data_IF_400886447475
#
_entry.id   IF_400886447475
#
_cell.length_a   1.000
_cell.length_b   1.000
_cell.length_c   1.000
_cell.angle_alpha   90.00
_cell.angle_beta   90.00
_cell.angle_gamma   90.00
#
_symmetry.space_group_name_H-M   'P 1'
#
loop_
_entity.id
_entity.type
_entity.pdbx_description
1 polymer ?
#
# COMPACT_ATOMS: atom_id res chain seq x y z
N UNK A 1 8.91 -13.65 -7.97
CA UNK A 1 9.79 -13.66 -6.72
C UNK A 1 11.37 -13.74 -6.62
N UNK A 2 12.57 -13.13 -5.82
CA UNK A 2 14.27 -13.20 -6.24
C UNK A 2 14.17 -14.39 -5.39
N UNK A 3 14.67 -15.42 -6.30
CA UNK A 3 15.40 -16.98 -5.24
C UNK A 3 16.55 -16.41 -4.12
N UNK A 4 15.76 -17.00 -2.62
CA UNK A 4 15.53 -18.09 -2.88
C UNK A 4 13.91 -18.95 -2.56
N UNK A 5 13.48 -17.08 -2.38
CA UNK A 5 11.41 -17.26 -2.29
C UNK A 5 11.07 -17.68 -3.32
N UNK A 6 10.30 -18.54 -2.86
CA UNK A 6 8.92 -18.91 -4.13
C UNK A 6 7.45 -18.77 -3.84
N UNK A 7 6.79 -18.79 -4.22
CA UNK A 7 4.63 -18.79 -4.19
C UNK A 7 4.83 -19.93 -4.37
N UNK A 8 4.16 -20.56 -2.58
CA UNK A 8 3.79 -21.97 -2.13
C UNK A 8 2.60 -22.22 -2.90
N UNK A 9 1.52 -21.25 -2.79
CA UNK A 9 -0.13 -21.30 -2.87
C UNK A 9 -0.21 -19.84 -2.89
N UNK A 10 -1.71 -20.06 -3.60
CA UNK A 10 -2.78 -18.63 -3.99
C UNK A 10 -2.63 -18.60 -5.24
N UNK A 11 -3.70 -17.61 -5.18
CA UNK A 11 -3.89 -16.62 -6.90
C UNK A 11 -3.67 -15.35 -6.89
N UNK A 12 -3.41 -14.84 -7.90
CA UNK A 12 -3.63 -13.32 -8.01
C UNK A 12 -4.07 -12.75 -9.22
N UNK A 13 -5.21 -12.62 -9.30
CA UNK A 13 -6.15 -11.75 -10.48
C UNK A 13 -5.98 -10.78 -11.03
N UNK A 14 -5.99 -10.05 -12.24
CA UNK A 14 -5.80 -9.31 -12.94
C UNK A 14 -7.09 -9.16 -13.84
N UNK A 15 -8.16 -8.47 -13.13
CA UNK A 15 -9.63 -8.55 -14.59
C UNK A 15 -9.98 -10.61 -14.01
N UNK A 16 -9.99 -11.45 -15.49
CA UNK A 16 -9.85 -12.52 -15.51
C UNK A 16 -8.52 -13.16 -15.59
N UNK A 17 -7.42 -12.83 -15.47
CA UNK A 17 -6.09 -13.64 -15.31
C UNK A 17 -5.24 -13.58 -14.39
N UNK A 18 -4.91 -15.07 -14.08
CA UNK A 18 -4.15 -15.04 -13.27
C UNK A 18 -3.03 -15.00 -13.28
N UNK A 19 -2.33 -14.07 -13.04
CA UNK A 19 -1.14 -13.48 -13.13
C UNK A 19 0.12 -14.61 -12.74
N UNK A 20 0.17 -15.84 -11.75
CA UNK A 20 0.94 -16.71 -11.07
C UNK A 20 0.29 -17.68 -12.41
N UNK A 21 0.23 -17.90 -13.12
CA UNK A 21 0.08 -19.16 -14.54
C UNK A 21 0.95 -18.15 -15.59
N UNK A 22 0.88 -17.63 -15.43
CA UNK A 22 1.51 -16.89 -16.81
C UNK A 22 3.12 -16.33 -16.86
N UNK A 23 4.15 -16.69 -18.14
CA UNK A 23 5.05 -16.99 -18.31
C UNK A 23 5.46 -15.55 -18.27
N UNK A 24 7.11 -15.61 -18.39
CA UNK A 24 8.19 -14.42 -17.85
C UNK A 24 7.69 -13.17 -19.41
N UNK A 25 7.40 -13.90 -20.36
CA UNK A 25 6.85 -13.34 -21.56
C UNK A 25 5.84 -12.29 -21.66
N UNK A 26 4.93 -13.08 -21.13
CA UNK A 26 3.60 -12.83 -20.98
C UNK A 26 3.66 -11.54 -19.29
N UNK A 27 3.86 -11.61 -18.63
CA UNK A 27 4.08 -10.91 -17.49
C UNK A 27 4.76 -9.68 -17.94
N UNK A 28 6.02 -10.12 -19.00
CA UNK A 28 6.85 -8.67 -19.14
C UNK A 28 5.44 -7.69 -20.11
N UNK A 29 4.60 -8.16 -20.45
CA UNK A 29 3.77 -7.57 -21.18
C UNK A 29 2.84 -6.74 -20.48
N UNK A 30 2.53 -6.83 -18.86
CA UNK A 30 1.38 -6.59 -18.13
C UNK A 30 2.24 -5.40 -17.37
N UNK A 31 3.49 -5.54 -16.75
CA UNK A 31 4.37 -5.33 -15.95
C UNK A 31 4.41 -3.94 -16.78
N UNK A 32 4.26 -2.18 -16.03
CA UNK A 32 4.44 -1.33 -16.86
C UNK A 32 3.19 -0.61 -17.69
N UNK A 33 2.65 -1.92 -18.36
CA UNK A 33 1.33 -1.41 -18.91
C UNK A 33 -0.11 -1.51 -18.28
N UNK A 34 -0.15 -2.61 -17.71
CA UNK A 34 -1.46 -2.83 -17.31
C UNK A 34 -1.29 -2.52 -15.36
N UNK A 35 -0.27 -2.81 -15.09
CA UNK A 35 0.47 -2.68 -13.64
C UNK A 35 1.38 -1.55 -13.83
N UNK A 36 0.83 -0.40 -13.05
CA UNK A 36 2.19 0.65 -12.51
C UNK A 36 2.44 0.17 -10.88
N UNK A 37 4.16 0.73 -10.81
CA UNK A 37 4.16 0.20 -9.87
C UNK A 37 5.37 1.91 -9.21
N UNK A 38 5.04 2.33 -7.96
CA UNK A 38 5.77 3.57 -8.03
C UNK A 38 6.65 2.57 -6.59
N UNK A 39 7.82 2.81 -6.21
CA UNK A 39 8.74 1.78 -4.89
C UNK A 39 9.16 2.92 -3.98
N UNK A 40 9.69 2.71 -2.85
CA UNK A 40 9.29 3.01 -2.00
C UNK A 40 10.63 4.23 -2.10
N UNK A 41 11.60 4.18 -2.71
CA UNK A 41 12.67 4.27 -2.93
C UNK A 41 12.91 5.26 -4.36
N UNK A 42 12.75 6.68 -4.59
CA UNK A 42 13.05 7.29 -6.15
C UNK A 42 14.27 7.10 -6.40
N UNK A 43 15.13 7.02 -5.57
CA UNK A 43 16.96 6.50 -5.74
C UNK A 43 17.24 5.74 -6.26
N UNK A 44 16.13 4.87 -6.18
CA UNK A 44 16.87 2.97 -6.04
C UNK A 44 16.07 2.64 -7.65
N UNK A 45 14.96 3.69 -7.67
CA UNK A 45 13.84 3.25 -8.61
C UNK A 45 14.67 4.16 -10.17
N UNK A 46 14.86 4.58 -10.22
CA UNK A 46 15.39 5.73 -11.47
C UNK A 46 17.15 5.23 -11.27
N UNK A 47 17.50 4.62 -12.88
CA UNK A 47 18.88 4.76 -13.59
C UNK A 47 19.28 6.04 -13.34
N UNK A 48 20.52 6.69 -13.22
CA UNK A 48 21.23 6.86 -12.56
C UNK A 48 21.88 8.01 -14.21
N UNK A 49 22.47 6.59 -15.02
CA UNK A 49 23.06 6.91 -15.85
C UNK A 49 22.26 6.94 -17.04
N UNK A 50 21.01 7.05 -17.16
CA UNK A 50 20.04 7.43 -18.27
C UNK A 50 19.38 8.46 -17.87
N UNK A 51 18.78 9.75 -18.94
CA UNK A 51 18.34 11.13 -18.68
C UNK A 51 16.85 10.50 -18.18
N UNK A 52 15.86 11.28 -17.64
CA UNK A 52 14.96 11.34 -17.33
C UNK A 52 13.73 11.04 -18.62
N UNK A 53 14.06 11.67 -19.88
CA UNK A 53 13.18 11.43 -20.88
C UNK A 53 13.58 9.74 -21.61
N UNK A 54 15.09 9.39 -21.38
CA UNK A 54 14.93 8.18 -21.91
C UNK A 54 14.36 6.94 -20.96
N UNK A 55 14.34 6.85 -19.55
CA UNK A 55 13.46 6.39 -18.97
C UNK A 55 12.07 6.10 -19.31
N UNK A 56 11.47 7.19 -19.32
CA UNK A 56 10.38 7.52 -19.67
C UNK A 56 9.56 6.69 -21.05
N UNK A 57 10.45 7.44 -22.25
CA UNK A 57 10.19 6.78 -23.83
C UNK A 57 10.38 5.33 -23.50
N UNK A 58 11.02 5.32 -23.01
CA UNK A 58 11.86 3.28 -23.15
C UNK A 58 10.29 2.25 -22.61
N UNK A 59 9.48 2.60 -21.46
CA UNK A 59 8.06 2.07 -21.51
C UNK A 59 7.12 2.96 -22.53
N UNK A 60 7.07 3.57 -22.80
CA UNK A 60 6.10 4.02 -23.91
C UNK A 60 6.40 3.14 -25.55
N UNK A 61 7.93 3.30 -25.56
CA UNK A 61 8.27 2.66 -27.11
C UNK A 61 8.07 1.03 -26.75
N UNK A 62 8.44 0.56 -25.74
CA UNK A 62 7.98 -1.05 -25.58
C UNK A 62 6.43 -1.16 -25.52
N UNK A 63 5.77 -0.82 -24.79
CA UNK A 63 4.36 -1.16 -24.51
C UNK A 63 3.46 -0.59 -25.60
N UNK A 64 3.77 0.65 -26.01
CA UNK A 64 2.76 1.24 -27.27
C UNK A 64 3.29 1.47 -28.62
N UNK A 65 4.22 0.73 -28.67
CA UNK A 65 4.80 0.95 -30.40
C UNK A 65 5.16 2.26 -30.68
N UNK A 66 5.48 3.22 -29.57
CA UNK A 66 5.59 4.39 -30.22
C UNK A 66 7.25 4.03 -30.86
N UNK A 67 7.30 5.33 -32.26
CA UNK A 67 8.48 5.53 -32.31
C UNK A 67 8.94 6.91 -31.32
N UNK A 68 10.58 6.61 -31.58
CA UNK A 68 11.71 7.73 -30.01
C UNK A 68 10.92 9.11 -30.02
N UNK A 69 10.73 9.57 -31.41
CA UNK A 69 10.12 11.07 -31.46
C UNK A 69 8.63 11.54 -30.55
N UNK A 70 7.84 10.47 -31.10
CA UNK A 70 6.61 10.39 -30.56
C UNK A 70 6.52 10.22 -28.62
N UNK A 71 7.29 9.27 -28.61
CA UNK A 71 7.60 8.79 -27.26
C UNK A 71 8.01 10.05 -25.89
N UNK A 72 9.22 10.76 -26.86
CA UNK A 72 9.75 11.92 -26.21
C UNK A 72 8.88 12.97 -25.64
N UNK A 73 8.01 13.20 -27.32
CA UNK A 73 7.01 14.20 -26.59
C UNK A 73 5.77 13.77 -26.04
N UNK A 74 5.55 12.49 -26.11
CA UNK A 74 4.74 12.05 -24.87
C UNK A 74 5.45 11.91 -22.88
N UNK A 75 6.32 11.77 -23.28
CA UNK A 75 7.34 12.10 -22.02
C UNK A 75 7.02 13.50 -20.91
N UNK A 76 7.02 14.42 -22.33
CA UNK A 76 7.48 15.80 -21.64
C UNK A 76 5.50 15.97 -21.34
N UNK A 77 4.49 15.78 -21.86
CA UNK A 77 3.44 15.66 -21.28
C UNK A 77 2.94 15.36 -20.11
N UNK A 78 3.31 13.66 -20.04
CA UNK A 78 3.25 13.07 -18.81
C UNK A 78 4.16 14.25 -17.52
N UNK A 79 5.53 14.39 -17.79
CA UNK A 79 6.06 15.33 -16.82
C UNK A 79 5.14 16.68 -16.46
N UNK A 80 4.40 17.16 -17.42
CA UNK A 80 3.65 18.31 -17.20
C UNK A 80 2.49 17.94 -16.32
N UNK A 81 2.08 16.44 -16.89
CA UNK A 81 0.53 16.09 -16.03
C UNK A 81 0.94 15.97 -14.80
N UNK A 82 2.40 15.17 -14.03
CA UNK A 82 2.75 15.28 -12.97
C UNK A 82 2.86 16.39 -12.25
N UNK A 83 2.84 17.72 -12.84
CA UNK A 83 3.53 19.06 -12.20
C UNK A 83 4.54 19.74 -12.06
N UNK A 84 6.00 18.83 -13.07
CA UNK A 84 6.98 18.83 -13.73
C UNK A 84 7.18 19.91 -13.72
N UNK A 85 7.95 21.39 -13.73
CA UNK A 85 8.23 22.70 -13.92
C UNK A 85 9.26 22.39 -15.52
N UNK A 86 9.47 23.38 -16.64
CA UNK A 86 9.90 23.20 -17.34
C UNK A 86 10.42 21.55 -18.01
N UNK A 87 9.32 21.26 -18.12
CA UNK A 87 8.96 20.01 -18.68
C UNK A 87 10.47 19.31 -19.47
N UNK A 88 10.60 20.39 -20.87
CA UNK A 88 10.91 20.40 -22.26
C UNK A 88 11.93 20.71 -21.75
N UNK A 89 12.56 20.91 -20.21
CA UNK A 89 14.56 21.20 -19.98
C UNK A 89 14.55 20.03 -19.37
N UNK A 90 13.98 19.99 -18.41
CA UNK A 90 13.75 18.52 -17.62
C UNK A 90 14.24 17.34 -17.93
N UNK A 91 13.70 16.99 -19.17
CA UNK A 91 13.44 15.54 -19.79
C UNK A 91 14.96 15.23 -20.22
N UNK A 92 15.71 16.35 -20.72
CA UNK A 92 17.22 15.72 -20.58
C UNK A 92 18.48 16.04 -19.54
N UNK A 93 17.43 16.02 -18.24
CA UNK A 93 18.39 16.10 -17.02
C UNK A 93 18.24 14.55 -16.65
N UNK A 94 19.29 14.13 -15.97
CA UNK A 94 19.71 13.10 -15.21
C UNK A 94 18.68 13.12 -13.52
N UNK A 95 18.81 11.71 -13.22
CA UNK A 95 17.86 11.85 -11.86
C UNK A 95 18.32 12.54 -10.77
N UNK A 96 20.00 12.11 -10.60
CA UNK A 96 20.67 13.03 -9.30
C UNK A 96 20.32 14.62 -9.42
N UNK A 97 20.16 15.32 -10.48
CA UNK A 97 19.70 16.90 -10.90
C UNK A 97 18.79 16.93 -10.27
N UNK A 98 17.71 16.54 -9.77
CA UNK A 98 16.20 16.81 -9.81
C UNK A 98 16.33 16.22 -8.14
N UNK A 99 15.47 17.55 -7.40
CA UNK A 99 15.09 17.54 -6.15
C UNK A 99 14.18 15.73 -5.67
N UNK A 100 13.88 15.97 -4.67
CA UNK A 100 13.30 14.52 -3.80
C UNK A 100 11.93 14.48 -4.76
N UNK A 101 11.43 15.71 -4.54
CA UNK A 101 10.11 15.95 -4.59
C UNK A 101 9.85 15.49 -6.32
N UNK A 102 10.99 16.07 -7.07
CA UNK A 102 10.61 16.12 -8.61
C UNK A 102 11.16 14.55 -9.14
N UNK A 103 11.74 13.79 -8.41
CA UNK A 103 12.29 12.47 -8.86
C UNK A 103 11.17 11.45 -8.32
N UNK A 104 10.20 11.87 -7.25
CA UNK A 104 8.91 10.91 -7.14
C UNK A 104 7.97 11.52 -8.34
N UNK A 105 7.54 12.61 -8.40
CA UNK A 105 6.94 13.04 -9.79
C UNK A 105 7.21 12.33 -10.71
N UNK A 106 8.80 12.45 -11.32
CA UNK A 106 8.90 11.54 -12.67
C UNK A 106 9.05 10.39 -12.48
N UNK A 107 9.06 9.83 -11.13
CA UNK A 107 8.87 7.99 -10.77
C UNK A 107 7.35 7.65 -11.07
N UNK A 108 6.43 8.70 -10.63
CA UNK A 108 4.98 8.87 -11.11
C UNK A 108 4.66 8.54 -12.22
N UNK A 109 4.93 9.63 -13.18
CA UNK A 109 5.22 9.91 -14.71
C UNK A 109 5.15 8.55 -15.27
N UNK A 110 6.64 7.81 -15.07
CA UNK A 110 6.95 6.41 -15.55
C UNK A 110 5.82 5.53 -15.00
N UNK A 111 5.32 5.14 -13.83
CA UNK A 111 4.59 4.15 -13.42
C UNK A 111 3.42 4.62 -14.32
N UNK A 112 2.51 5.66 -14.64
CA UNK A 112 1.71 6.19 -15.61
C UNK A 112 1.83 5.73 -16.64
N UNK A 113 2.67 5.73 -17.65
CA UNK A 113 2.57 6.30 -19.23
C UNK A 113 1.93 5.51 -19.91
N UNK A 114 1.54 4.51 -19.69
CA UNK A 114 1.06 3.43 -20.45
C UNK A 114 -0.76 3.43 -19.52
N UNK A 115 -1.05 3.92 -18.80
CA UNK A 115 -2.25 4.48 -18.57
C UNK A 115 -2.94 2.68 -17.74
N UNK A 116 -2.25 1.96 -16.76
CA UNK A 116 -2.57 1.22 -16.36
C UNK A 116 -3.56 1.06 -15.73
N UNK A 117 -4.43 0.08 -15.44
CA UNK A 117 -5.67 -0.67 -14.74
C UNK A 117 -5.55 -0.31 -13.28
N UNK A 118 -4.04 -0.98 -13.14
CA UNK A 118 -3.82 -1.12 -11.36
C UNK A 118 -2.30 0.09 -11.23
N UNK A 119 -2.44 0.96 -10.04
CA UNK A 119 -1.70 1.37 -9.72
C UNK A 119 -1.09 1.11 -8.15
N UNK A 120 0.36 0.48 -8.01
CA UNK A 120 0.99 0.24 -7.02
C UNK A 120 1.37 1.47 -6.19
N UNK A 121 1.50 1.65 -4.97
CA UNK A 121 2.11 2.68 -4.39
C UNK A 121 2.62 2.62 -3.29
N UNK A 122 4.03 1.69 -3.12
CA UNK A 122 4.30 1.48 -1.96
C UNK A 122 5.39 2.33 -1.44
N UNK A 123 4.55 3.06 0.24
CA UNK A 123 4.86 4.10 0.65
C UNK A 123 5.57 5.31 -0.06
N UNK A 124 4.65 5.75 -0.98
CA UNK A 124 4.81 7.05 -2.24
C UNK A 124 5.52 8.14 -1.46
N UNK A 125 5.38 8.58 -0.12
CA UNK A 125 5.64 9.35 0.66
C UNK A 125 7.27 9.48 1.43
N UNK A 126 7.62 8.20 1.69
CA UNK A 126 8.37 8.10 2.24
C UNK A 126 9.87 8.59 2.22
N UNK A 127 10.34 9.37 3.12
CA UNK A 127 11.37 10.51 3.05
C UNK A 127 11.05 11.61 2.26
N UNK A 128 9.98 12.46 2.03
CA UNK A 128 9.75 13.58 2.10
C UNK A 128 9.30 14.18 3.08
N UNK A 129 9.40 15.38 3.29
CA UNK A 129 8.51 16.57 4.08
C UNK A 129 6.72 16.61 3.89
N UNK A 130 6.41 17.11 4.90
CA UNK A 130 4.63 16.73 5.06
C UNK A 130 4.02 17.63 3.58
N UNK A 131 4.57 18.95 3.43
CA UNK A 131 4.10 19.35 1.92
C UNK A 131 4.37 18.89 0.80
N UNK A 132 5.25 18.06 0.67
CA UNK A 132 5.17 17.59 -1.12
C UNK A 132 5.04 16.09 -0.88
N UNK A 133 4.64 15.56 0.48
CA UNK A 133 3.91 14.20 0.74
C UNK A 133 2.10 14.54 0.65
N UNK A 134 1.43 15.42 0.85
CA UNK A 134 0.17 16.04 0.55
C UNK A 134 0.12 16.42 -1.03
N UNK A 135 0.75 17.14 -1.59
CA UNK A 135 0.85 17.16 -2.82
C UNK A 135 1.32 16.09 -3.59
N UNK A 136 2.28 14.86 -3.38
CA UNK A 136 1.95 13.50 -3.86
C UNK A 136 0.74 12.90 -3.66
N UNK A 137 0.14 12.89 -2.69
CA UNK A 137 -1.27 12.17 -2.59
C UNK A 137 -2.39 12.72 -3.43
N UNK A 138 -2.55 13.72 -3.33
CA UNK A 138 -3.58 14.69 -4.12
C UNK A 138 -3.39 14.36 -5.52
N UNK A 139 -1.99 14.36 -5.98
CA UNK A 139 -1.88 14.25 -7.56
C UNK A 139 -2.06 12.62 -7.91
N UNK A 140 -2.01 11.38 -6.80
CA UNK A 140 -1.98 10.42 -6.92
C UNK A 140 -3.96 10.30 -7.12
N UNK A 141 -4.59 10.72 -5.75
CA UNK A 141 -6.27 10.88 -6.20
C UNK A 141 -6.47 11.82 -7.57
N UNK A 142 -6.30 12.72 -8.04
CA UNK A 142 -6.20 12.87 -9.08
C UNK A 142 -5.88 11.90 -10.41
N UNK A 143 -4.94 11.52 -10.35
CA UNK A 143 -4.68 10.76 -11.55
C UNK A 143 -5.81 9.37 -11.52
N UNK A 144 -6.18 8.89 -10.40
CA UNK A 144 -6.66 7.42 -10.09
C UNK A 144 -8.15 8.22 -10.65
N UNK A 145 -8.76 9.21 -10.40
CA UNK A 145 -9.96 9.99 -11.04
C UNK A 145 -9.56 9.41 -12.41
N UNK A 146 -8.90 10.61 -13.23
CA UNK A 146 -8.71 10.61 -14.19
C UNK A 146 -8.59 10.24 -15.25
N UNK A 147 -8.17 8.88 -14.84
CA UNK A 147 -7.36 7.60 -15.52
C UNK A 147 -7.94 6.45 -15.26
N UNK A 148 -9.58 6.34 -14.41
CA UNK A 148 -10.17 5.40 -13.96
C UNK A 148 -9.64 3.73 -13.68
N UNK A 149 -8.14 4.37 -13.20
CA UNK A 149 -7.57 3.46 -12.44
C UNK A 149 -7.84 2.82 -10.93
N UNK A 150 -7.50 1.41 -10.73
CA UNK A 150 -7.18 0.90 -8.91
C UNK A 150 -6.22 1.37 -8.51
N UNK A 151 -5.98 2.32 -7.33
CA UNK A 151 -5.08 2.74 -6.25
C UNK A 151 -4.52 1.60 -5.86
N UNK A 152 -3.68 0.67 -5.40
CA UNK A 152 -3.19 -0.09 -4.00
C UNK A 152 -2.25 0.78 -3.38
N UNK A 153 -2.82 1.81 -2.17
CA UNK A 153 -1.43 2.44 -1.65
C UNK A 153 -1.25 1.76 -0.59
N UNK A 154 -0.11 1.29 -0.56
CA UNK A 154 0.44 0.75 1.11
C UNK A 154 1.47 2.07 1.44
N UNK A 155 0.90 2.02 3.05
CA UNK A 155 1.45 3.05 4.08
C UNK A 155 1.16 2.77 5.23
N UNK A 156 2.36 3.14 6.31
CA UNK A 156 1.89 2.76 7.83
C UNK A 156 1.31 4.11 8.41
N UNK A 157 1.08 5.12 7.47
CA UNK A 157 0.18 6.17 8.14
C UNK A 157 -1.40 6.06 8.04
N UNK A 158 -1.72 6.06 9.03
CA UNK A 158 -3.11 5.84 9.32
C UNK A 158 -4.07 7.24 8.70
N UNK A 159 -3.38 8.14 9.59
CA UNK A 159 -3.91 9.65 8.83
C UNK A 159 -4.29 10.08 7.40
N UNK A 160 -3.01 9.45 6.34
CA UNK A 160 -3.29 9.41 4.63
C UNK A 160 -4.61 8.33 4.35
N UNK A 161 -4.50 6.95 5.13
CA UNK A 161 -5.92 6.07 4.97
C UNK A 161 -7.00 6.74 5.36
N UNK A 162 -7.52 7.57 6.53
CA UNK A 162 -8.91 7.97 6.87
C UNK A 162 -9.19 8.91 5.73
N UNK A 163 -7.98 9.38 4.54
CA UNK A 163 -8.49 10.49 3.52
C UNK A 163 -8.78 10.27 2.26
N UNK A 164 -7.61 9.44 2.16
CA UNK A 164 -7.51 8.68 0.43
C UNK A 164 -8.04 7.18 0.11
N UNK A 165 -7.97 6.24 1.34
CA UNK A 165 -8.85 4.92 1.33
C UNK A 165 -10.15 4.81 1.20
N UNK A 166 -11.01 4.45 0.39
CA UNK A 166 -12.01 3.77 0.07
C UNK A 166 -12.00 2.55 1.17
N UNK A 167 -11.19 2.00 1.01
CA UNK A 167 -11.48 0.54 2.19
C UNK A 167 -9.22 -0.16 2.70
N UNK A 168 -9.95 -0.93 3.13
CA UNK A 168 -8.74 -0.71 3.96
C UNK A 168 -8.23 -2.37 4.45
N UNK A 169 -7.05 -2.76 4.20
CA UNK A 169 -6.97 -4.31 4.68
C UNK A 169 -5.42 -4.23 5.73
N UNK A 170 -5.99 -4.55 6.96
CA UNK A 170 -4.79 -4.19 8.44
C UNK A 170 -4.04 -5.34 8.20
N UNK A 171 -2.71 -5.03 7.93
CA UNK A 171 -1.75 -6.04 7.89
C UNK A 171 -0.86 -6.64 9.18
N UNK A 172 -0.80 -8.04 9.76
CA UNK A 172 0.07 -8.42 10.82
C UNK A 172 0.82 -9.67 10.58
N UNK A 173 2.23 -8.97 10.82
CA UNK A 173 2.87 -10.53 10.15
C UNK A 173 2.53 -11.18 9.30
N UNK A 174 2.51 -10.48 8.25
CA UNK A 174 2.60 -11.35 6.61
C UNK A 174 0.91 -11.74 6.86
N UNK A 175 -0.24 -11.75 7.87
CA UNK A 175 -1.60 -11.93 7.39
C UNK A 175 -2.78 -10.60 7.55
N UNK A 176 -3.76 -10.68 6.74
CA UNK A 176 -4.31 -9.72 6.89
C UNK A 176 -5.36 -10.40 7.93
N UNK A 177 -5.67 -9.33 9.25
CA UNK A 177 -6.29 -9.33 10.14
C UNK A 177 -7.34 -8.32 10.39
N UNK A 178 -7.50 -7.85 9.81
CA UNK A 178 -8.89 -6.64 9.19
C UNK A 178 -8.82 -6.14 7.83
N UNK A 179 -10.03 -6.21 7.16
CA UNK A 179 -10.55 -5.67 6.24
C UNK A 179 -12.13 -5.12 6.13
N UNK A 180 -12.27 -3.95 5.84
CA UNK A 180 -13.27 -3.13 5.85
C UNK A 180 -13.34 -2.15 4.94
N UNK A 181 -14.31 -1.36 4.75
CA UNK A 181 -14.75 -0.20 4.33
C UNK A 181 -14.16 1.08 5.45
N UNK A 182 -13.11 2.39 5.23
CA UNK A 182 -13.04 2.97 5.98
C UNK A 182 -13.16 3.69 6.50
N UNK A 183 -14.65 3.84 6.43
CA UNK A 183 -15.75 4.42 7.89
C UNK A 183 -15.70 3.65 8.60
N UNK A 184 -16.40 2.46 7.88
CA UNK A 184 -16.48 1.28 8.86
C UNK A 184 -15.07 0.78 9.76
N UNK A 185 -14.05 0.89 9.36
CA UNK A 185 -12.89 -0.06 10.37
C UNK A 185 -12.33 1.12 11.05
N UNK A 186 -12.52 2.51 10.80
CA UNK A 186 -12.70 3.62 11.79
C UNK A 186 -13.38 3.59 13.06
N UNK A 187 -14.35 3.50 13.09
CA UNK A 187 -15.90 3.69 13.80
C UNK A 187 -16.11 2.09 14.70
N UNK A 188 -16.02 0.96 13.82
CA UNK A 188 -16.36 -0.24 14.03
C UNK A 188 -14.80 -1.60 14.52
N UNK A 189 -14.23 -0.99 14.74
CA UNK A 189 -12.71 -1.39 14.93
C UNK A 189 -13.04 -2.99 15.22
N UNK A 190 -12.49 -3.75 15.00
CA UNK A 190 -12.97 -5.34 15.49
C UNK A 190 -11.22 -5.95 15.89
N UNK A 191 -10.27 -5.97 15.09
CA UNK A 191 -9.43 -6.79 15.60
C UNK A 191 -8.20 -5.79 16.80
N UNK A 192 -7.70 -6.70 17.65
CA UNK A 192 -7.18 -5.90 19.29
C UNK A 192 -6.13 -5.21 18.03
N UNK A 193 -5.32 -5.56 17.55
CA UNK A 193 -4.18 -5.10 16.72
C UNK A 193 -4.38 -3.81 15.96
N UNK A 194 -6.03 -3.65 15.56
CA UNK A 194 -6.01 -2.52 14.45
C UNK A 194 -6.53 -1.36 15.60
N UNK A 195 -6.78 -1.98 16.88
CA UNK A 195 -7.79 -1.06 18.02
C UNK A 195 -6.18 -0.38 18.32
N UNK A 196 -5.16 -0.93 18.55
CA UNK A 196 -3.76 -0.64 19.28
C UNK A 196 -3.37 0.32 18.06
N UNK A 197 -3.68 0.32 16.71
CA UNK A 197 -2.82 1.21 15.99
C UNK A 197 -3.66 2.72 16.01
N UNK A 198 -5.20 2.34 16.13
CA UNK A 198 -5.72 4.15 15.93
C UNK A 198 -5.72 4.49 17.34
N UNK A 199 -5.29 3.72 18.38
CA UNK A 199 -5.41 4.33 19.66
C UNK A 199 -3.68 5.10 19.70
N UNK A 200 -2.74 4.73 18.82
CA UNK A 200 -1.22 5.20 18.87
C UNK A 200 -1.62 6.45 17.78
N UNK A 201 -2.61 7.34 17.14
CA UNK A 201 -2.54 8.51 16.62
C UNK A 201 -3.11 9.26 17.25
N UNK A 202 -2.41 10.29 17.42
CA UNK A 202 -2.53 11.74 18.20
C UNK A 202 -4.25 12.36 18.02
N UNK A 203 -4.89 12.81 19.02
CA UNK A 203 -6.07 12.98 18.77
C UNK A 203 -5.79 14.97 19.02
N UNK A 204 -5.68 15.35 18.02
CA UNK A 204 -5.82 16.80 18.35
C UNK A 204 -6.51 18.00 19.29
N UNK A 205 -7.87 16.97 19.51
CA UNK A 205 -8.83 17.70 20.13
C UNK A 205 -8.43 17.27 22.04
N UNK A 206 -7.78 16.23 22.11
CA UNK A 206 -7.54 15.50 23.73
C UNK A 206 -5.95 15.60 23.66
N UNK A 207 -5.98 16.18 24.97
CA UNK A 207 -4.69 16.51 26.06
C UNK A 207 -4.27 15.03 26.32
N UNK A 208 -3.97 14.10 25.91
CA UNK A 208 -3.34 12.66 26.43
C UNK A 208 -1.96 13.28 26.98
N UNK A 209 -1.67 12.69 28.39
CA UNK A 209 -0.39 12.87 28.79
C UNK A 209 0.17 11.01 27.82
N UNK A 210 -0.22 10.24 27.38
CA UNK A 210 0.75 9.19 26.75
C UNK A 210 -0.13 9.11 25.64
N UNK A 211 0.01 8.58 24.32
CA UNK A 211 -0.40 8.09 23.42
C UNK A 211 -0.39 6.49 23.57
N UNK A 212 -1.59 5.87 23.18
CA UNK A 212 -1.71 4.61 23.72
C UNK A 212 -0.47 3.85 22.35
N UNK A 213 0.19 2.62 23.46
CA UNK A 213 1.30 1.88 22.60
C UNK A 213 0.92 0.11 22.77
N UNK A 214 1.13 -0.18 21.63
CA UNK A 214 1.00 -1.84 21.42
C UNK A 214 2.02 -2.52 22.06
N UNK A 215 2.16 -2.33 23.42
CA UNK A 215 3.50 -3.65 24.03
C UNK A 215 4.08 -4.44 23.24
N UNK A 216 5.15 -4.82 23.86
CA UNK A 216 5.92 -5.91 23.12
C UNK A 216 6.90 -5.31 21.21
N UNK A 217 7.24 -6.70 20.91
CA UNK A 217 8.10 -6.26 19.76
C UNK A 217 7.24 -7.04 18.74
N UNK A 218 7.48 -6.74 17.44
CA UNK A 218 6.86 -7.58 16.49
C UNK A 218 7.94 -9.07 16.26
N UNK A 219 7.71 -10.27 16.44
CA UNK A 219 8.13 -10.87 16.40
C UNK A 219 9.32 -11.05 14.93
N UNK A 220 10.60 -11.79 14.66
CA UNK A 220 10.86 -12.12 13.21
C UNK A 220 10.02 -13.32 12.98
N UNK A 221 9.69 -13.55 11.43
CA UNK A 221 8.69 -14.03 10.67
C UNK A 221 8.97 -16.02 10.82
N UNK A 222 10.33 -16.27 11.33
CA UNK A 222 10.71 -17.71 11.98
C UNK A 222 10.26 -18.12 13.30
N UNK A 223 9.87 -16.69 14.29
CA UNK A 223 9.41 -17.11 15.77
C UNK A 223 8.27 -16.69 15.92
N UNK A 224 6.80 -16.44 14.60
CA UNK A 224 5.62 -16.31 15.07
C UNK A 224 4.92 -17.15 15.52
N UNK A 225 3.77 -17.13 16.87
CA UNK A 225 3.17 -18.24 17.34
C UNK A 225 2.80 -19.16 16.24
N UNK A 226 2.36 -19.98 16.73
CA UNK A 226 1.60 -20.93 16.14
C UNK A 226 0.21 -21.45 15.62
N UNK A 227 -0.38 -20.30 17.11
CA UNK A 227 -1.77 -19.79 16.88
C UNK A 227 -2.07 -18.36 16.13
N UNK A 228 -2.51 -17.55 17.02
CA UNK A 228 -2.34 -16.21 16.19
C UNK A 228 -1.41 -15.63 16.43
N UNK A 229 -1.07 -15.06 15.15
CA UNK A 229 0.45 -14.17 15.24
C UNK A 229 0.78 -13.00 15.88
N UNK A 230 -0.46 -12.44 16.78
CA UNK A 230 -1.01 -11.31 17.55
C UNK A 230 -1.08 -11.84 19.24
N UNK A 231 -1.01 -13.15 19.56
CA UNK A 231 -1.42 -13.85 20.44
C UNK A 231 -0.22 -13.32 21.91
N UNK A 232 0.56 -12.89 21.91
CA UNK A 232 2.06 -12.63 22.65
C UNK A 232 1.86 -10.78 23.35
N UNK A 233 0.94 -10.08 21.88
CA UNK A 233 0.91 -8.92 22.00
C UNK A 233 -0.73 -8.24 22.97
N UNK A 234 -1.14 -9.59 22.95
CA UNK A 234 -3.41 -9.44 22.53
C UNK A 234 -3.33 -8.67 23.87
N UNK A 235 -4.15 -7.86 24.18
CA UNK A 235 -4.44 -7.32 26.01
C UNK A 235 -5.49 -8.98 25.87
N UNK A 236 -6.18 -9.32 24.67
CA UNK A 236 -8.02 -10.42 25.20
C UNK A 236 -7.08 -11.28 24.50
N UNK A 237 -5.98 -12.12 24.89
CA UNK A 237 -5.62 -13.41 24.48
C UNK A 237 -6.13 -14.50 25.19
N UNK A 238 -6.95 -15.38 24.47
CA UNK A 238 -7.37 -16.34 25.12
C UNK A 238 -6.66 -18.18 24.93
N UNK A 239 -6.40 -18.91 25.56
CA UNK A 239 -5.49 -20.16 24.74
C UNK A 239 -6.08 -20.56 23.49
N UNK A 240 -6.87 -20.52 22.76
CA UNK A 240 -7.15 -20.76 21.69
C UNK A 240 -6.56 -20.22 20.92
N UNK A 241 -5.67 -19.00 21.32
CA UNK A 241 -5.19 -17.85 20.23
C UNK A 241 -3.84 -18.53 19.94
N UNK A 242 -3.19 -19.26 21.61
CA UNK A 242 -1.93 -19.81 21.23
C UNK A 242 -1.94 -21.23 20.63
N UNK A 243 -2.70 -21.79 20.28
CA UNK A 243 -2.97 -23.62 19.70
C UNK A 243 -3.51 -23.46 18.27
N UNK A 244 -3.96 -22.60 17.63
CA UNK A 244 -4.34 -22.29 16.32
C UNK A 244 -4.66 -21.14 15.33
N UNK A 245 -4.33 -20.60 14.44
CA UNK A 245 -4.23 -19.84 13.66
C UNK A 245 -5.63 -19.46 13.38
N UNK A 246 -6.47 -18.16 14.05
CA UNK A 246 -7.97 -17.93 13.22
C UNK A 246 -8.52 -17.92 11.99
N UNK A 247 -8.95 -18.14 11.67
CA UNK A 247 -9.61 -17.83 10.15
C UNK A 247 -10.15 -16.46 10.17
N UNK A 248 -9.73 -16.25 8.75
CA UNK A 248 -10.34 -14.77 8.31
C UNK A 248 -12.14 -15.21 8.11
N UNK A 249 -12.92 -14.29 8.98
CA UNK A 249 -14.06 -14.72 8.61
C UNK A 249 -14.98 -13.26 8.14
N UNK A 250 -15.76 -13.52 7.94
CA UNK A 250 -17.15 -12.37 7.30
C UNK A 250 -17.55 -11.93 8.38
N UNK A 251 -18.07 -10.76 9.46
CA UNK A 251 -18.88 -10.36 10.49
C UNK A 251 -20.00 -9.76 9.39
N UNK A 252 -19.82 -9.00 8.36
CA UNK A 252 -20.64 -8.47 6.98
C UNK A 252 -20.09 -8.30 5.85
N UNK A 253 -21.41 -8.50 4.94
CA UNK A 253 -20.85 -8.15 3.64
C UNK A 253 -19.30 -7.68 3.07
N UNK A 254 -19.27 -7.14 3.65
CA UNK A 254 -18.17 -5.90 3.59
C UNK A 254 -17.23 -5.64 4.51
N UNK A 255 -17.48 -6.35 5.97
CA UNK A 255 -16.15 -6.08 6.81
C UNK A 255 -15.68 -8.03 7.20
N UNK A 256 -14.38 -8.04 7.48
CA UNK A 256 -13.78 -9.52 8.10
C UNK A 256 -12.47 -9.17 8.94
N UNK A 257 -12.55 -10.07 10.11
CA UNK A 257 -11.78 -10.07 10.72
C UNK A 257 -11.08 -11.49 10.87
N UNK A 258 -9.55 -11.67 11.11
CA UNK A 258 -9.26 -12.40 11.52
C UNK A 258 -8.79 -12.64 13.10
N UNK A 259 -9.80 -13.28 13.99
CA UNK A 259 -9.67 -12.79 15.59
C UNK A 259 -10.76 -14.10 15.78
N UNK A 260 -11.12 -14.82 16.81
CA UNK A 260 -11.30 -15.89 17.81
C UNK A 260 -12.58 -14.79 18.67
N UNK A 261 -12.52 -13.79 19.25
CA UNK A 261 -13.18 -13.21 19.72
C UNK A 261 -14.76 -13.07 18.68
N UNK A 262 -14.74 -13.52 17.20
CA UNK A 262 -15.63 -12.98 16.48
C UNK A 262 -16.45 -14.62 16.06
N UNK A 263 -15.50 -15.64 16.19
CA UNK A 263 -16.08 -17.01 15.71
C UNK A 263 -17.50 -17.70 16.18
N UNK A 264 -17.54 -16.77 17.31
CA UNK A 264 -18.67 -17.99 17.91
C UNK A 264 -19.80 -16.73 18.26
N UNK A 265 -20.08 -16.56 17.12
CA UNK A 265 -21.44 -16.06 17.45
C UNK A 265 -21.24 -14.83 18.09
N UNK A 266 -20.64 -13.99 18.37
CA UNK A 266 -20.24 -12.81 19.40
C UNK A 266 -20.96 -12.13 20.48
N UNK A 267 -21.63 -13.27 21.42
CA UNK A 267 -21.70 -12.91 22.69
C UNK A 267 -21.07 -12.97 23.79
N UNK A 268 -19.81 -13.63 23.42
CA UNK A 268 -18.65 -13.40 24.67
C UNK A 268 -17.96 -12.38 24.22
N UNK A 269 -17.92 -11.51 23.55
CA UNK A 269 -16.93 -10.38 22.82
C UNK A 269 -17.21 -9.16 23.96
N UNK A 270 -18.31 -9.00 24.44
CA UNK A 270 -18.33 -7.48 25.06
C UNK A 270 -17.85 -8.08 26.88
N UNK A 271 -18.29 -9.18 27.10
CA UNK A 271 -17.67 -9.82 28.51
C UNK A 271 -16.23 -9.76 28.51
N UNK A 272 -15.32 -10.14 27.38
CA UNK A 272 -14.29 -10.40 27.81
C UNK A 272 -13.33 -8.97 27.54
N UNK A 273 -14.21 -7.95 26.93
CA UNK A 273 -13.64 -6.61 26.19
C UNK A 273 -13.61 -5.77 28.04
N UNK A 274 -14.77 -6.11 28.28
CA UNK A 274 -15.47 -5.37 29.75
C UNK A 274 -14.81 -5.77 30.87
N UNK A 275 -14.15 -7.21 31.09
CA UNK A 275 -13.44 -7.79 32.16
C UNK A 275 -11.47 -7.49 32.16
N UNK A 276 -11.43 -6.61 30.89
CA UNK A 276 -10.28 -5.94 30.78
C UNK A 276 -9.87 -4.45 30.75
N UNK A 277 -11.01 -3.80 30.98
CA UNK A 277 -11.02 -2.42 31.20
C UNK A 277 -11.33 -2.37 32.80
N UNK A 278 -11.94 -3.43 33.46
CA UNK A 278 -11.84 -3.39 34.78
C UNK A 278 -10.76 -3.41 35.55
N UNK A 279 -9.58 -3.81 35.15
CA UNK A 279 -8.23 -4.36 35.95
C UNK A 279 -7.41 -3.13 34.88
#
# INVERSE_FOLDING_TARGET
VNQPGKIVDGSVFLDNINLLELSEREMVSIRGNDIGIIFQEPMTALNPVYTIGNQISEVLIKHKNMSKKEALKESINLLKQVGIPRAEQIIYDYPHQLSGGMRQRTMIAMAIACKPKLLIADEPTTALDVTIQAQILHLLEDLKQQMKMGLLLITHDLGLVNEYADRVLVMYGGQIVEHAPTKRLLSETKHPYTEGLLKSIPNINEEVDRLGTIPGVVPPAYRFPQGCRFSDRCPYVMEQCKEKNPNLIKLTSDHQVRCYLYEKGGEGHDEVRNNVQAN
#
